data_IF_654455538514
#
_entry.id   IF_654455538514
#
_cell.length_a   1.000
_cell.length_b   1.000
_cell.length_c   1.000
_cell.angle_alpha   90.00
_cell.angle_beta   90.00
_cell.angle_gamma   90.00
#
_symmetry.space_group_name_H-M   'P 1'
#
loop_
_entity.id
_entity.type
_entity.pdbx_description
1 polymer ?
#
# COMPACT_ATOMS: atom_id res chain seq x y z
N UNK A 1 11.15 -12.96 9.77
CA UNK A 1 10.52 -12.08 9.79
C UNK A 1 10.03 -11.65 8.46
N UNK A 2 8.76 -11.31 8.55
CA UNK A 2 8.24 -11.32 6.95
C UNK A 2 8.58 -10.02 6.27
N UNK A 3 9.08 -9.93 4.68
CA UNK A 3 9.30 -9.20 4.18
C UNK A 3 8.28 -8.36 3.79
N UNK A 4 8.11 -7.25 4.86
CA UNK A 4 7.01 -6.16 4.56
C UNK A 4 7.65 -5.24 3.97
N UNK A 5 7.24 -4.44 2.78
CA UNK A 5 7.77 -3.24 2.36
C UNK A 5 6.66 -2.24 2.91
N UNK A 6 7.31 -1.00 2.95
CA UNK A 6 6.60 0.15 3.77
C UNK A 6 7.40 1.27 3.21
N UNK A 7 6.41 2.13 2.54
CA UNK A 7 6.77 3.90 2.04
C UNK A 7 5.61 4.44 2.80
N UNK A 8 6.17 5.45 3.34
CA UNK A 8 5.54 6.92 3.74
C UNK A 8 4.88 7.94 2.35
N UNK A 9 4.11 8.35 2.59
CA UNK A 9 3.76 9.43 1.50
C UNK A 9 2.56 10.37 1.60
N UNK A 10 3.01 12.35 1.68
CA UNK A 10 1.73 13.02 2.04
C UNK A 10 2.68 13.53 3.73
N UNK A 11 2.11 14.57 4.20
CA UNK A 11 2.38 15.22 5.22
C UNK A 11 1.49 15.73 6.27
N UNK A 12 -0.16 15.20 5.71
CA UNK A 12 -1.63 15.21 6.72
C UNK A 12 -1.42 14.99 8.21
N UNK A 13 -2.06 15.74 9.57
CA UNK A 13 -2.16 15.24 10.53
C UNK A 13 -2.39 14.05 10.66
N UNK A 14 -3.32 13.60 9.96
CA UNK A 14 -4.06 12.24 10.22
C UNK A 14 -3.14 11.03 9.39
N UNK A 15 -2.69 9.87 10.05
CA UNK A 15 -2.25 9.23 9.37
C UNK A 15 -3.40 7.96 8.89
N UNK A 16 -3.29 7.36 7.51
CA UNK A 16 -4.11 6.32 6.90
C UNK A 16 -3.01 5.32 6.60
N UNK A 17 -3.41 3.92 6.69
CA UNK A 17 -3.08 3.00 5.99
C UNK A 17 -3.60 1.89 5.11
N UNK A 18 -2.96 1.83 4.05
CA UNK A 18 -3.25 1.69 2.79
C UNK A 18 -2.74 0.20 2.76
N UNK A 19 -3.62 -1.26 2.49
CA UNK A 19 -3.52 -2.45 2.39
C UNK A 19 -4.15 -2.99 1.00
N UNK A 20 -3.11 -3.26 -0.07
CA UNK A 20 -3.55 -3.70 -1.22
C UNK A 20 -4.16 -5.09 -1.38
N UNK A 21 -5.35 -5.46 -2.24
CA UNK A 21 -5.32 -6.58 -2.51
C UNK A 21 -4.94 -8.14 -2.80
N UNK A 22 -5.16 -8.95 -3.18
CA UNK A 22 -4.28 -10.15 -3.51
C UNK A 22 -3.61 -10.51 -4.41
N UNK A 23 -2.51 -10.73 -4.65
CA UNK A 23 -2.02 -10.48 -6.20
C UNK A 23 -1.17 -8.87 -6.61
N UNK A 24 -1.65 -8.13 -5.86
CA UNK A 24 -1.09 -6.95 -6.00
C UNK A 24 -0.15 -6.39 -5.19
N UNK A 25 0.19 -4.86 -5.69
CA UNK A 25 1.24 -4.06 -4.39
C UNK A 25 0.76 -3.09 -4.04
N UNK A 26 1.81 -2.21 -3.49
CA UNK A 26 1.39 -0.58 -3.02
C UNK A 26 1.09 -0.06 -4.11
N UNK A 27 1.81 -0.23 -5.16
CA UNK A 27 0.99 1.14 -6.58
C UNK A 27 -0.17 0.77 -6.91
N UNK A 28 -1.05 -0.08 -6.69
CA UNK A 28 -1.79 -0.48 -6.89
C UNK A 28 -2.99 1.32 -6.24
N UNK A 29 -2.54 1.83 -5.34
CA UNK A 29 -2.57 2.98 -4.96
C UNK A 29 -2.07 4.59 -5.52
N UNK A 30 -1.48 4.37 -6.36
CA UNK A 30 -0.67 5.36 -7.19
C UNK A 30 -1.73 6.71 -8.21
N UNK A 31 -2.52 6.28 -8.35
CA UNK A 31 -4.09 7.12 -9.17
C UNK A 31 -4.60 8.14 -8.04
N UNK A 32 -4.63 7.25 -6.24
CA UNK A 32 -5.44 8.39 -5.17
C UNK A 32 -4.45 8.62 -4.38
N UNK A 33 -2.85 8.48 -4.33
CA UNK A 33 -2.27 8.80 -3.36
C UNK A 33 -1.60 10.39 -3.42
N UNK A 34 -1.57 10.89 -4.67
CA UNK A 34 -1.52 12.64 -4.59
C UNK A 34 -2.72 13.10 -3.93
N UNK A 35 -4.05 12.75 -4.11
CA UNK A 35 -5.10 13.44 -3.46
C UNK A 35 -5.52 13.34 -2.09
N UNK A 36 -5.15 11.72 -1.69
CA UNK A 36 -5.48 11.90 -0.63
C UNK A 36 -4.49 11.78 0.28
N UNK A 37 -2.92 12.01 -0.15
CA UNK A 37 -1.83 12.85 0.90
C UNK A 37 -1.54 14.21 0.84
N UNK A 38 -2.24 14.82 -0.02
CA UNK A 38 -2.84 16.21 0.48
C UNK A 38 -3.76 16.63 1.91
N UNK A 39 -4.00 15.06 2.35
CA UNK A 39 -5.14 15.00 3.52
C UNK A 39 -4.38 14.83 4.62
N UNK A 40 -3.96 13.62 4.01
CA UNK A 40 -3.30 12.30 5.04
C UNK A 40 -2.06 11.85 5.16
N UNK A 41 -1.53 11.58 6.31
CA UNK A 41 -0.31 11.25 6.16
C UNK A 41 -0.27 9.60 5.75
N UNK A 42 -0.07 9.28 4.38
CA UNK A 42 -0.51 7.80 3.85
C UNK A 42 0.79 6.99 4.13
N UNK A 43 0.60 5.49 4.55
CA UNK A 43 0.74 4.58 5.42
C UNK A 43 1.17 3.41 3.68
N UNK A 44 1.77 2.85 3.04
CA UNK A 44 1.68 2.12 1.94
C UNK A 44 2.14 0.83 2.34
N UNK A 45 1.89 -0.17 2.14
CA UNK A 45 2.15 -1.49 2.58
C UNK A 45 2.30 -2.23 1.51
N UNK A 46 3.34 -2.97 1.61
CA UNK A 46 3.16 -4.31 0.34
C UNK A 46 4.12 -5.65 1.51
N UNK A 47 3.59 -6.74 1.46
CA UNK A 47 4.03 -7.92 1.82
C UNK A 47 4.49 -9.34 0.80
N UNK A 48 5.42 -9.57 0.78
CA UNK A 48 6.03 -10.63 -0.09
C UNK A 48 4.67 -11.56 -0.60
N UNK A 49 4.25 -12.31 0.46
CA UNK A 49 3.37 -13.42 0.34
C UNK A 49 2.31 -12.95 0.04
N UNK A 50 1.28 -11.80 -0.06
CA UNK A 50 0.34 -11.43 -1.08
C UNK A 50 0.62 -11.28 -2.37
N UNK A 51 1.88 -10.88 -2.65
CA UNK A 51 2.48 -10.58 -4.11
C UNK A 51 2.45 -11.69 -4.86
N UNK A 52 3.19 -12.93 -3.99
CA UNK A 52 3.64 -13.98 -4.54
C UNK A 52 2.35 -15.17 -4.76
N UNK A 53 1.09 -14.62 -4.15
CA UNK A 53 -0.40 -15.59 -4.33
C UNK A 53 -1.20 -14.76 -5.97
N UNK A 54 -0.20 -14.10 -6.30
CA UNK A 54 -0.57 -13.58 -8.27
C UNK A 54 -1.26 -15.03 -8.95
N UNK A 55 -0.14 -16.08 -8.31
CA UNK A 55 0.05 -17.66 -9.21
C UNK A 55 -1.29 -18.40 -8.67
N UNK A 56 -1.94 -17.82 -7.46
CA UNK A 56 -2.41 -18.95 -6.69
C UNK A 56 -4.40 -18.62 -6.59
N UNK A 57 -4.93 -17.91 -6.89
CA UNK A 57 -5.95 -17.42 -7.33
C UNK A 57 -6.67 -18.27 -8.29
N UNK A 58 -7.74 -18.68 -8.18
CA UNK A 58 -8.27 -19.62 -9.04
C UNK A 58 -8.74 -19.53 -10.23
#
# INVERSE_FOLDING_TARGET
MNDIWWQTYGEGNCHLVLLHGWGLNAEVWHCIREELGSHFTLHLSTCRAMVAARGLAP
#
